data_IF_941647158347
#
_entry.id   IF_941647158347
#
_cell.length_a   1.000
_cell.length_b   1.000
_cell.length_c   1.000
_cell.angle_alpha   90.00
_cell.angle_beta   90.00
_cell.angle_gamma   90.00
#
_symmetry.space_group_name_H-M   'P 1'
#
loop_
_entity.id
_entity.type
_entity.pdbx_description
1 polymer ?
#
# COMPACT_ATOMS: atom_id res chain seq x y z
N UNK A 1 -9.92 -12.52 0.22
CA UNK A 1 -9.83 -13.28 1.50
C UNK A 1 -9.38 -11.61 2.74
N UNK A 2 -10.19 -11.97 3.53
CA UNK A 2 -9.68 -10.86 4.50
C UNK A 2 -8.76 -11.48 5.55
N UNK A 3 -8.24 -10.56 6.47
CA UNK A 3 -7.00 -10.76 7.53
C UNK A 3 -8.24 -11.68 8.86
N UNK A 4 -9.00 -11.25 8.96
CA UNK A 4 -9.98 -12.35 10.16
C UNK A 4 -9.86 -13.76 9.40
N UNK A 5 -10.66 -13.86 8.10
CA UNK A 5 -10.29 -15.12 7.32
C UNK A 5 -9.05 -16.28 7.17
N UNK A 6 -8.19 -15.65 7.21
CA UNK A 6 -6.90 -15.79 7.01
C UNK A 6 -6.00 -16.13 8.33
N UNK A 7 -6.60 -15.56 9.72
CA UNK A 7 -6.15 -16.13 10.92
C UNK A 7 -7.11 -17.44 11.08
N UNK A 8 -8.35 -17.23 10.91
CA UNK A 8 -8.78 -18.48 11.08
C UNK A 8 -8.54 -19.89 10.25
N UNK A 9 -7.88 -19.85 8.93
CA UNK A 9 -7.23 -20.40 8.79
C UNK A 9 -6.15 -21.62 9.45
N UNK A 10 -5.28 -20.03 9.27
CA UNK A 10 -4.23 -20.22 9.95
C UNK A 10 -3.92 -20.64 11.27
N UNK A 11 -4.98 -20.33 12.14
CA UNK A 11 -4.82 -20.54 13.57
C UNK A 11 -5.40 -22.51 14.05
N UNK A 12 -5.36 -22.95 12.90
CA UNK A 12 -6.04 -24.70 12.60
C UNK A 12 -4.25 -25.15 13.02
N UNK A 13 -3.15 -24.90 12.68
CA UNK A 13 -1.89 -25.13 12.45
C UNK A 13 -0.86 -24.48 13.37
N UNK A 14 -1.27 -23.86 13.90
CA UNK A 14 -0.46 -23.19 15.66
C UNK A 14 -0.72 -21.59 15.85
N UNK A 15 -0.41 -21.12 16.64
CA UNK A 15 -1.19 -19.97 17.20
C UNK A 15 -0.22 -18.86 16.09
N UNK A 16 -1.32 -18.04 15.48
CA UNK A 16 -0.67 -16.56 14.53
C UNK A 16 -0.72 -15.58 15.66
N UNK A 17 0.36 -14.51 15.86
CA UNK A 17 0.32 -13.44 16.19
C UNK A 17 0.31 -12.29 15.90
N UNK A 18 0.72 -11.87 14.15
CA UNK A 18 0.68 -11.24 13.72
C UNK A 18 0.14 -11.31 12.19
N UNK A 19 -0.55 -10.44 11.77
CA UNK A 19 -0.60 -10.76 9.89
C UNK A 19 -1.25 -9.34 9.47
N UNK A 20 -0.35 -9.23 8.30
CA UNK A 20 -0.67 -7.96 7.47
C UNK A 20 -0.60 -8.42 5.78
N UNK A 21 -2.09 -7.68 5.30
CA UNK A 21 -1.98 -8.29 4.06
C UNK A 21 -1.93 -6.90 3.43
N UNK A 22 -1.21 -6.42 2.17
CA UNK A 22 -1.17 -5.88 0.98
C UNK A 22 -2.19 -5.29 0.86
N UNK A 23 -3.02 -3.77 0.69
CA UNK A 23 -4.08 -4.07 -0.59
C UNK A 23 -4.20 -3.89 -1.96
N UNK A 24 -4.41 -4.55 -2.71
CA UNK A 24 -4.59 -4.18 -3.95
C UNK A 24 -4.76 -2.91 -4.38
N UNK A 25 -3.67 -2.15 -4.67
CA UNK A 25 -3.82 -0.44 -4.87
C UNK A 25 -5.25 -0.54 -5.28
N UNK A 26 -5.52 1.02 -5.47
CA UNK A 26 -6.81 1.44 -6.35
C UNK A 26 -6.22 2.37 -7.78
N UNK A 27 -5.59 1.25 -8.47
CA UNK A 27 -5.55 1.56 -9.46
C UNK A 27 -6.44 1.54 -10.41
N UNK A 28 -6.51 2.78 -11.22
CA UNK A 28 -8.03 2.55 -11.98
C UNK A 28 -8.76 1.70 -12.58
N UNK A 29 -9.40 0.94 -11.73
CA UNK A 29 -10.63 -0.07 -12.30
C UNK A 29 -11.69 1.03 -12.19
N UNK A 30 -12.04 1.24 -13.52
CA UNK A 30 -13.71 1.85 -13.78
C UNK A 30 -14.14 1.48 -13.15
N UNK A 31 -15.37 1.30 -12.52
CA UNK A 31 -16.90 1.22 -11.60
C UNK A 31 -17.24 -0.24 -12.36
N UNK A 32 -17.04 -0.46 -10.79
CA UNK A 32 -17.60 -2.15 -10.36
C UNK A 32 -18.20 -2.22 -9.16
N UNK A 33 -19.59 -2.46 -8.40
CA UNK A 33 -19.83 -2.94 -7.43
C UNK A 33 -18.99 -3.14 -6.26
N UNK A 34 -19.26 -2.82 -5.13
CA UNK A 34 -18.54 -2.55 -4.16
C UNK A 34 -17.58 -4.45 -3.90
N UNK A 35 -17.18 -4.38 -4.84
CA UNK A 35 -16.08 -5.58 -4.80
C UNK A 35 -14.92 -5.90 -3.20
N UNK A 36 -15.46 -7.17 -2.67
CA UNK A 36 -14.73 -7.04 -1.04
C UNK A 36 -12.99 -6.85 -1.40
N UNK A 37 -12.24 -6.00 -0.65
CA UNK A 37 -10.92 -5.69 -0.77
C UNK A 37 -10.10 -6.92 -1.18
N UNK A 38 -9.45 -6.74 -2.52
CA UNK A 38 -8.58 -7.29 -2.76
C UNK A 38 -7.13 -7.25 -2.38
N UNK A 39 -6.45 -8.50 -2.01
CA UNK A 39 -4.92 -8.14 -1.06
C UNK A 39 -3.99 -8.76 -2.39
N UNK A 40 -3.09 -8.05 -2.08
CA UNK A 40 -1.82 -8.74 -3.87
C UNK A 40 -1.04 -9.79 -3.07
N UNK A 41 -0.57 -9.07 -1.53
CA UNK A 41 0.65 -10.16 -0.64
C UNK A 41 0.06 -10.25 0.85
N UNK A 42 1.00 -10.89 1.56
CA UNK A 42 0.64 -11.17 2.76
C UNK A 42 1.57 -11.84 3.83
N UNK A 43 1.79 -11.27 5.20
CA UNK A 43 2.82 -11.26 5.78
C UNK A 43 1.80 -12.29 7.36
N UNK A 44 2.46 -13.61 7.61
CA UNK A 44 1.42 -14.05 8.77
C UNK A 44 2.99 -14.64 9.68
N UNK A 45 2.86 -13.81 10.57
CA UNK A 45 3.71 -14.64 12.12
C UNK A 45 2.86 -15.93 12.68
N UNK A 46 4.00 -16.21 13.06
CA UNK A 46 3.58 -17.44 14.42
C UNK A 46 4.58 -17.61 15.43
N UNK A 47 3.66 -17.90 16.72
CA UNK A 47 5.03 -17.88 17.66
C UNK A 47 5.61 -18.53 17.45
N UNK A 48 5.75 -19.90 16.51
CA UNK A 48 6.93 -20.71 16.67
C UNK A 48 7.07 -20.75 15.43
N UNK A 49 8.66 -20.56 14.87
CA UNK A 49 9.49 -21.05 13.97
C UNK A 49 9.32 -22.22 13.24
N UNK A 50 8.64 -23.47 13.76
CA UNK A 50 8.86 -24.54 13.41
C UNK A 50 7.50 -24.93 12.67
N UNK A 51 6.84 -24.39 13.67
CA UNK A 51 4.93 -24.16 12.57
C UNK A 51 5.21 -23.77 11.52
N UNK A 52 5.91 -22.50 11.32
CA UNK A 52 5.45 -21.34 10.29
C UNK A 52 6.36 -22.11 9.03
N UNK A 53 7.68 -22.88 9.01
CA UNK A 53 8.11 -23.84 8.43
C UNK A 53 7.09 -25.09 7.98
N UNK A 54 6.41 -26.02 8.86
CA UNK A 54 5.70 -26.68 8.46
C UNK A 54 4.46 -26.40 7.76
N UNK A 55 3.97 -25.03 7.96
CA UNK A 55 2.45 -24.79 7.31
C UNK A 55 3.34 -24.27 5.83
N UNK A 56 4.23 -23.51 5.39
CA UNK A 56 4.53 -23.11 4.63
C UNK A 56 4.94 -24.28 3.73
N UNK A 57 5.32 -25.56 4.18
CA UNK A 57 5.58 -26.78 3.03
C UNK A 57 4.47 -27.66 3.19
N UNK A 58 3.39 -27.47 3.80
CA UNK A 58 2.00 -28.22 4.06
C UNK A 58 1.55 -27.62 3.33
N UNK A 59 1.02 -26.03 3.02
CA UNK A 59 0.14 -25.80 2.22
C UNK A 59 0.77 -25.25 1.05
N UNK A 60 1.83 -24.66 0.44
CA UNK A 60 2.32 -24.11 -0.28
C UNK A 60 1.72 -25.23 -1.91
N UNK A 61 1.31 -24.73 -2.75
CA UNK A 61 1.24 -26.16 -3.90
C UNK A 61 -0.42 -26.45 -3.61
N UNK A 62 -0.63 -26.31 -1.92
CA UNK A 62 -2.46 -26.79 -1.79
C UNK A 62 -3.67 -25.48 -2.23
N UNK A 63 -4.27 -26.68 -2.64
CA UNK A 63 -5.79 -25.74 -2.99
C UNK A 63 -6.38 -25.18 -1.28
N UNK A 64 -6.48 -23.86 -1.60
CA UNK A 64 -7.34 -23.56 -0.48
C UNK A 64 -8.72 -23.84 -0.24
N UNK A 65 -9.50 -24.65 -0.61
CA UNK A 65 -10.76 -25.28 -0.57
C UNK A 65 -11.72 -24.57 0.19
N UNK A 66 -12.65 -25.48 1.08
CA UNK A 66 -13.98 -25.17 1.86
C UNK A 66 -15.15 -25.37 0.87
N UNK A 67 -15.99 -24.94 1.17
CA UNK A 67 -17.29 -25.18 0.18
C UNK A 67 -17.25 -24.88 -1.09
N UNK A 68 -17.61 -25.84 -1.71
CA UNK A 68 -17.66 -25.52 -3.56
C UNK A 68 -18.37 -24.02 -4.19
N UNK A 69 -18.82 -23.40 -3.30
CA UNK A 69 -19.41 -22.42 -3.90
C UNK A 69 -18.52 -21.15 -3.21
N UNK A 70 -17.50 -21.64 -2.68
CA UNK A 70 -16.66 -20.07 -2.00
C UNK A 70 -15.99 -19.53 -3.12
N UNK A 71 -15.96 -18.66 -2.97
CA UNK A 71 -15.11 -18.20 -4.00
C UNK A 71 -13.35 -18.38 -4.34
N UNK A 72 -12.75 -18.96 -3.10
CA UNK A 72 -11.69 -19.56 -2.88
C UNK A 72 -11.31 -20.38 -3.46
N UNK A 73 -12.52 -21.23 -3.33
CA UNK A 73 -12.32 -23.05 -3.62
C UNK A 73 -11.50 -23.34 -4.39
N UNK A 74 -11.68 -22.98 -5.66
CA UNK A 74 -9.86 -23.31 -6.88
C UNK A 74 -8.80 -22.48 -6.09
N UNK A 75 -8.79 -21.80 -5.61
CA UNK A 75 -7.60 -20.72 -5.58
C UNK A 75 -6.28 -22.21 -4.52
N UNK A 76 -5.38 -21.51 -5.44
CA UNK A 76 -3.84 -22.13 -4.56
C UNK A 76 -3.07 -21.34 -3.50
N UNK A 77 -2.50 -22.36 -2.59
CA UNK A 77 -1.83 -21.52 -1.73
C UNK A 77 -0.18 -21.18 -2.48
N UNK A 78 -0.27 -19.82 -2.50
CA UNK A 78 1.50 -19.93 -2.79
C UNK A 78 1.96 -18.89 -1.70
N UNK A 79 3.16 -20.00 -0.58
CA UNK A 79 3.53 -19.60 0.77
C UNK A 79 4.57 -20.32 1.04
N UNK A 80 5.49 -19.07 1.16
CA UNK A 80 6.89 -19.10 1.79
C UNK A 80 7.25 -18.86 2.84
N UNK A 81 8.36 -19.81 2.95
CA UNK A 81 8.76 -19.31 5.07
C UNK A 81 10.33 -18.25 4.96
N UNK A 82 10.08 -17.48 5.39
CA UNK A 82 11.73 -16.47 5.32
C UNK A 82 12.06 -16.59 6.43
N UNK A 83 13.25 -17.58 5.79
CA UNK A 83 14.17 -17.39 6.87
C UNK A 83 14.81 -15.99 7.10
N UNK A 84 15.36 -15.99 8.79
CA UNK A 84 16.24 -14.59 8.77
C UNK A 84 15.15 -13.60 8.99
N UNK A 85 13.96 -13.44 8.77
CA UNK A 85 13.21 -12.23 8.40
C UNK A 85 12.44 -12.15 9.65
N UNK A 86 12.16 -10.83 10.21
CA UNK A 86 10.82 -10.73 11.18
C UNK A 86 10.72 -9.16 11.07
N UNK A 87 9.51 -9.37 11.47
CA UNK A 87 8.14 -8.41 11.39
C UNK A 87 8.53 -7.13 11.53
N UNK A 88 10.03 -6.53 12.10
CA UNK A 88 10.31 -5.44 12.64
C UNK A 88 10.51 -5.04 11.42
N UNK A 89 11.81 -5.68 10.82
CA UNK A 89 12.52 -5.44 9.36
C UNK A 89 10.67 -5.10 8.15
N UNK A 90 9.65 -5.95 8.09
CA UNK A 90 8.84 -5.37 7.34
C UNK A 90 8.30 -3.98 7.58
N UNK A 91 8.04 -3.51 8.82
CA UNK A 91 7.48 -2.59 9.17
C UNK A 91 8.43 -1.53 9.48
N UNK A 92 9.64 -1.77 9.90
CA UNK A 92 10.54 -0.82 8.60
C UNK A 92 10.46 -0.49 7.34
N UNK A 93 10.53 -1.14 6.74
CA UNK A 93 10.93 -1.01 5.40
C UNK A 93 9.20 -0.57 4.51
N UNK A 94 8.25 -0.70 5.23
CA UNK A 94 6.60 0.09 5.28
C UNK A 94 6.59 1.30 5.00
N UNK A 95 7.34 2.04 6.52
CA UNK A 95 7.61 2.84 6.82
C UNK A 95 8.00 4.15 6.30
N UNK A 96 9.93 3.12 6.15
CA UNK A 96 10.61 3.58 5.13
C UNK A 96 9.82 3.88 3.59
N UNK A 97 9.36 3.42 3.02
CA UNK A 97 8.80 3.57 1.77
C UNK A 97 7.80 4.84 1.94
N UNK A 98 7.27 4.92 3.04
CA UNK A 98 6.08 5.76 2.92
C UNK A 98 6.24 7.33 3.57
N UNK A 99 7.80 7.47 4.39
CA UNK A 99 8.15 8.16 4.68
C UNK A 99 8.58 9.26 3.41
N UNK A 100 9.52 8.36 2.43
CA UNK A 100 10.35 8.64 1.27
C UNK A 100 9.00 8.97 0.17
N UNK A 101 7.90 8.43 0.34
CA UNK A 101 6.81 9.14 -0.48
C UNK A 101 6.19 10.13 -0.41
N UNK A 102 5.90 10.64 1.05
CA UNK A 102 5.23 11.40 1.37
C UNK A 102 6.23 12.67 1.50
N UNK A 103 8.02 12.43 1.49
CA UNK A 103 8.73 13.47 1.23
C UNK A 103 8.80 14.17 0.01
N UNK A 104 8.82 13.21 -1.13
CA UNK A 104 8.66 13.35 -2.35
C UNK A 104 7.72 14.10 -2.88
N UNK A 105 6.50 13.98 -2.26
CA UNK A 105 4.77 14.63 -2.66
C UNK A 105 4.85 16.07 -1.96
N UNK A 106 5.62 16.01 -0.82
CA UNK A 106 5.99 17.51 -0.07
C UNK A 106 6.75 18.34 -0.82
N UNK A 107 8.02 17.98 -1.47
CA UNK A 107 8.98 18.47 -2.77
C UNK A 107 7.75 18.97 -3.79
N UNK A 108 7.16 18.10 -4.23
CA UNK A 108 6.39 18.29 -5.38
C UNK A 108 5.55 19.30 -4.99
N UNK A 109 5.01 19.37 -3.81
CA UNK A 109 3.84 20.33 -3.55
C UNK A 109 4.64 21.87 -3.54
N UNK A 110 5.67 21.95 -2.84
CA UNK A 110 6.21 23.08 -2.64
C UNK A 110 6.91 24.01 -3.89
N UNK A 111 7.84 22.59 -4.78
CA UNK A 111 7.91 23.18 -6.20
C UNK A 111 6.98 24.08 -6.74
N UNK A 112 5.35 23.52 -6.94
CA UNK A 112 4.51 23.57 -7.46
C UNK A 112 3.91 24.81 -6.38
N UNK A 113 3.94 25.31 -5.48
CA UNK A 113 3.88 26.45 -4.85
C UNK A 113 4.55 27.55 -4.59
N UNK A 114 5.73 27.24 -5.24
CA UNK A 114 7.11 28.28 -5.38
C UNK A 114 7.42 28.61 -6.92
N UNK A 115 6.72 28.08 -7.69
CA UNK A 115 5.96 28.19 -9.06
C UNK A 115 4.89 28.98 -9.13
N UNK A 116 4.16 28.88 -8.56
CA UNK A 116 2.53 29.19 -8.73
C UNK A 116 2.40 30.85 -7.69
N UNK A 117 3.42 31.07 -6.60
CA UNK A 117 3.83 32.85 -5.89
C UNK A 117 4.69 32.93 -6.94
N UNK A 118 5.55 32.61 -7.84
CA UNK A 118 6.99 33.63 -8.29
C UNK A 118 5.63 34.19 -9.60
N UNK A 119 4.76 33.38 -10.07
CA UNK A 119 3.98 33.80 -11.65
C UNK A 119 3.28 34.81 -10.90
N UNK A 120 2.43 34.58 -9.72
CA UNK A 120 1.52 36.00 -9.19
C UNK A 120 2.41 36.86 -9.03
N UNK A 121 3.50 36.98 -8.50
CA UNK A 121 4.42 38.16 -7.90
C UNK A 121 5.03 38.72 -9.60
N UNK A 122 5.12 38.43 -10.82
CA UNK A 122 5.50 38.51 -11.87
C UNK A 122 4.50 39.59 -12.46
N UNK A 123 2.96 38.57 -12.29
CA UNK A 123 1.44 39.17 -13.30
C UNK A 123 1.01 40.89 -12.06
N UNK A 124 1.45 40.89 -10.73
CA UNK A 124 1.67 41.76 -10.08
C UNK A 124 2.41 43.02 -10.73
N UNK A 125 4.01 43.25 -10.51
CA UNK A 125 4.50 43.51 -11.26
C UNK A 125 4.87 44.37 -12.85
N UNK A 126 3.71 43.41 -13.19
CA UNK A 126 3.59 43.56 -15.10
C UNK A 126 2.64 44.46 -14.66
N UNK A 127 1.10 44.45 -13.77
CA UNK A 127 -0.12 45.54 -13.73
C UNK A 127 0.96 46.96 -13.03
N UNK A 128 1.61 46.75 -12.18
CA UNK A 128 2.08 47.98 -12.06
C UNK A 128 3.19 48.41 -12.47
N UNK A 129 4.28 47.98 -13.69
CA UNK A 129 4.60 48.52 -14.67
C UNK A 129 3.57 49.65 -15.68
N UNK A 130 2.65 48.49 -15.92
CA UNK A 130 1.76 49.50 -17.10
C UNK A 130 1.26 50.45 -16.54
N UNK A 131 0.34 50.48 -15.20
CA UNK A 131 0.34 51.78 -14.83
C UNK A 131 1.19 52.79 -14.91
N UNK A 132 2.43 52.52 -14.55
CA UNK A 132 3.40 53.80 -14.36
C UNK A 132 3.57 54.04 -16.24
N UNK A 133 4.09 53.12 -16.83
CA UNK A 133 3.62 53.81 -18.20
C UNK A 133 2.42 54.21 -18.98
N UNK A 134 1.37 54.11 -18.60
CA UNK A 134 0.34 54.87 -18.89
C UNK A 134 0.23 55.89 -18.19
N UNK A 135 0.84 56.17 -17.04
CA UNK A 135 0.89 57.56 -16.24
C UNK A 135 1.85 58.81 -16.99
N UNK A 136 2.64 58.28 -17.57
CA UNK A 136 4.42 58.89 -18.41
C UNK A 136 3.76 59.68 -19.69
N UNK A 137 2.74 58.37 -20.06
CA UNK A 137 2.34 58.96 -21.74
C UNK A 137 1.30 59.97 -21.45
N UNK A 138 0.97 60.19 -20.41
CA UNK A 138 0.03 61.63 -20.24
C UNK A 138 0.18 63.14 -19.83
#
# INVERSE_FOLDING_TARGET
MNPSHVRQIFSKYGEVQRIYLVPEGQGHRKHSNVKAKAYSEGWVEFAKKSVAKRVANLLNGEQIGGKKRSSFYYDIWNIKYLRKFKWDDLVGEIAEKTHIREQKLTLEITAAKKQRDHYLSNAEKSRTQKFIRERIEK
#
